data_IF_501340719894
#
_entry.id   IF_501340719894
#
_cell.length_a   1.000
_cell.length_b   1.000
_cell.length_c   1.000
_cell.angle_alpha   90.00
_cell.angle_beta   90.00
_cell.angle_gamma   90.00
#
_symmetry.space_group_name_H-M   'P 1'
#
loop_
_entity.id
_entity.type
_entity.pdbx_description
1 polymer ?
#
# COMPACT_ATOMS: atom_id res chain seq x y z
N UNK A 1 -98.40 26.21 49.51
CA UNK A 1 -97.32 26.70 48.90
C UNK A 1 -96.42 26.77 49.65
N UNK A 2 -94.70 26.35 49.31
CA UNK A 2 -93.37 27.02 49.05
C UNK A 2 -92.33 25.57 49.39
N UNK A 3 -92.29 25.29 47.84
CA UNK A 3 -91.01 24.94 47.89
C UNK A 3 -89.54 25.24 47.69
N UNK A 4 -88.94 24.56 48.56
CA UNK A 4 -87.63 25.27 48.98
C UNK A 4 -86.49 24.01 48.53
N UNK A 5 -85.91 24.74 47.04
CA UNK A 5 -84.66 23.86 46.24
C UNK A 5 -83.14 23.89 47.29
N UNK A 6 -82.88 22.82 47.57
CA UNK A 6 -81.48 22.77 47.86
C UNK A 6 -80.68 23.25 46.52
N UNK A 7 -79.76 24.29 47.22
CA UNK A 7 -78.73 25.41 46.23
C UNK A 7 -77.74 24.01 45.68
N UNK A 8 -77.37 24.15 44.50
CA UNK A 8 -76.59 23.67 43.83
C UNK A 8 -74.98 23.76 44.02
N UNK A 9 -74.31 22.92 44.83
CA UNK A 9 -72.99 23.37 45.17
C UNK A 9 -72.25 23.21 43.60
N UNK A 10 -70.70 24.53 43.51
CA UNK A 10 -70.42 24.45 42.17
C UNK A 10 -69.16 22.59 42.10
N UNK A 11 -68.95 22.13 41.47
CA UNK A 11 -68.28 20.95 41.01
C UNK A 11 -66.71 21.82 41.70
N UNK A 12 -66.04 21.46 42.18
CA UNK A 12 -64.17 21.73 42.26
C UNK A 12 -64.03 21.45 40.78
N UNK A 13 -63.50 22.07 40.67
CA UNK A 13 -61.83 22.14 39.36
C UNK A 13 -60.76 21.55 39.84
N UNK A 14 -60.84 20.58 38.43
CA UNK A 14 -59.40 19.65 38.87
C UNK A 14 -58.07 20.36 39.91
N UNK A 15 -57.52 19.39 40.79
CA UNK A 15 -56.58 19.77 41.51
C UNK A 15 -55.01 20.31 40.63
N UNK A 16 -54.14 21.72 40.48
CA UNK A 16 -53.13 21.45 39.72
C UNK A 16 -52.31 20.52 39.78
N UNK A 17 -51.88 19.71 38.86
CA UNK A 17 -50.86 18.83 39.64
C UNK A 17 -49.70 19.58 39.82
N UNK A 18 -48.73 19.00 40.66
CA UNK A 18 -47.71 19.15 41.46
C UNK A 18 -46.66 19.56 40.64
N UNK A 19 -45.94 21.01 40.89
CA UNK A 19 -44.35 20.89 40.29
C UNK A 19 -43.75 19.63 39.63
N UNK A 20 -44.07 19.95 38.21
CA UNK A 20 -43.57 18.67 37.81
C UNK A 20 -41.56 19.58 36.90
N UNK A 21 -41.59 20.37 37.64
CA UNK A 21 -40.57 21.54 37.37
C UNK A 21 -39.37 21.00 38.05
N UNK A 22 -39.32 20.46 39.50
CA UNK A 22 -38.25 20.18 40.60
C UNK A 22 -37.69 18.58 39.85
N UNK A 23 -38.58 17.51 39.61
CA UNK A 23 -38.14 16.31 38.83
C UNK A 23 -38.09 16.46 37.70
N UNK A 24 -38.06 17.18 36.95
CA UNK A 24 -37.75 17.77 35.55
C UNK A 24 -36.04 18.19 35.81
N UNK A 25 -36.27 19.67 36.35
CA UNK A 25 -34.58 19.35 36.95
C UNK A 25 -33.84 18.28 37.46
N UNK A 26 -34.64 17.76 37.90
CA UNK A 26 -33.58 16.66 38.78
C UNK A 26 -33.16 15.61 37.72
N UNK A 27 -33.66 15.39 37.07
CA UNK A 27 -33.70 14.28 35.75
C UNK A 27 -32.99 14.95 35.01
N UNK A 28 -33.08 16.20 34.29
CA UNK A 28 -31.84 16.86 33.72
C UNK A 28 -30.11 16.94 33.99
N UNK A 29 -30.26 17.43 35.09
CA UNK A 29 -29.14 17.23 36.07
C UNK A 29 -28.28 15.92 35.86
N UNK A 30 -28.94 14.68 36.18
CA UNK A 30 -28.66 13.59 36.38
C UNK A 30 -28.44 13.07 34.69
N UNK A 31 -29.15 13.16 33.69
CA UNK A 31 -28.47 13.20 32.29
C UNK A 31 -27.62 13.62 31.81
N UNK A 32 -27.13 14.90 32.27
CA UNK A 32 -26.05 16.08 31.73
C UNK A 32 -24.52 15.25 32.88
N UNK A 33 -24.63 14.82 34.24
CA UNK A 33 -23.67 14.29 34.78
C UNK A 33 -23.46 12.95 34.14
N UNK A 34 -24.54 11.91 33.87
CA UNK A 34 -24.07 10.73 33.32
C UNK A 34 -23.55 10.60 31.89
N UNK A 35 -24.16 11.85 30.77
CA UNK A 35 -23.04 12.25 29.64
C UNK A 35 -22.52 12.34 29.58
N UNK A 36 -21.53 13.76 30.83
CA UNK A 36 -20.34 13.62 30.90
C UNK A 36 -19.11 12.73 31.48
N UNK A 37 -20.01 11.67 32.21
CA UNK A 37 -19.14 10.69 32.76
C UNK A 37 -18.90 9.48 31.73
N UNK A 38 -20.30 9.15 31.01
CA UNK A 38 -19.87 9.00 29.51
C UNK A 38 -18.77 9.07 28.88
N UNK A 39 -18.82 10.51 28.56
CA UNK A 39 -17.74 11.29 27.41
C UNK A 39 -16.31 11.48 28.22
N UNK A 40 -16.29 11.06 29.15
CA UNK A 40 -14.98 11.25 30.59
C UNK A 40 -14.49 9.76 29.92
N UNK A 41 -15.40 8.80 30.30
CA UNK A 41 -14.79 7.12 30.27
C UNK A 41 -14.28 6.67 28.89
N UNK A 42 -15.34 7.12 28.02
CA UNK A 42 -14.85 7.10 26.19
C UNK A 42 -13.79 7.58 26.25
N UNK A 43 -13.56 9.05 26.59
CA UNK A 43 -11.99 9.69 26.69
C UNK A 43 -11.05 8.67 27.17
N UNK A 44 -11.54 8.40 28.22
CA UNK A 44 -10.25 7.74 28.89
C UNK A 44 -9.90 6.59 28.27
N UNK A 45 -11.13 5.84 28.09
CA UNK A 45 -10.87 4.45 27.20
C UNK A 45 -9.95 4.40 26.37
N UNK A 46 -10.35 5.73 25.86
CA UNK A 46 -9.83 6.38 24.09
C UNK A 46 -8.08 6.02 24.29
N UNK A 47 -7.90 6.36 25.62
CA UNK A 47 -6.65 6.59 25.74
C UNK A 47 -5.68 5.59 26.68
N UNK A 48 -6.27 5.24 26.91
CA UNK A 48 -6.05 4.10 28.02
C UNK A 48 -6.05 2.67 27.87
N UNK A 49 -7.19 1.83 27.28
CA UNK A 49 -7.32 0.89 27.07
C UNK A 49 -6.92 0.76 25.75
N UNK A 50 -6.13 -1.15 25.84
CA UNK A 50 -5.16 -0.91 24.72
C UNK A 50 -6.28 -1.34 23.54
N UNK A 51 -6.01 -1.12 21.99
CA UNK A 51 -7.01 -1.44 21.31
C UNK A 51 -7.35 -2.48 21.29
N UNK A 52 -8.81 -2.68 21.46
CA UNK A 52 -9.82 -3.41 21.26
C UNK A 52 -9.83 -4.78 19.87
N UNK A 53 -8.92 -4.20 18.85
CA UNK A 53 -8.38 -4.93 17.52
C UNK A 53 -7.20 -5.90 18.07
N UNK A 54 -8.00 -7.38 17.68
CA UNK A 54 -6.43 -8.14 17.79
C UNK A 54 -5.74 -7.61 16.67
N UNK A 55 -4.64 -6.95 17.35
CA UNK A 55 -3.38 -6.83 16.16
C UNK A 55 -3.17 -5.89 15.34
N UNK A 56 -3.34 -4.41 16.22
CA UNK A 56 -3.12 -3.27 15.74
C UNK A 56 -1.62 -2.86 15.94
N UNK A 57 -0.47 -3.84 15.21
CA UNK A 57 0.64 -3.44 15.02
C UNK A 57 0.96 -2.08 14.27
N UNK A 58 1.95 -1.62 14.74
CA UNK A 58 2.53 -0.12 14.06
C UNK A 58 2.96 -0.38 12.96
N UNK A 59 3.17 0.43 12.09
CA UNK A 59 3.97 0.82 11.10
C UNK A 59 5.29 0.02 11.12
N UNK A 60 6.11 0.36 12.05
CA UNK A 60 7.52 0.44 12.45
C UNK A 60 7.27 -1.32 12.80
N UNK A 61 6.64 -2.43 13.48
CA UNK A 61 6.34 -3.73 13.29
C UNK A 61 6.05 -4.34 11.79
N UNK A 62 5.29 -3.37 10.84
CA UNK A 62 4.96 -3.90 9.84
C UNK A 62 6.24 -4.23 8.82
N UNK A 63 6.63 -2.71 8.42
CA UNK A 63 7.70 -2.54 7.79
C UNK A 63 8.65 -3.46 7.10
N UNK A 64 9.25 -4.33 8.18
CA UNK A 64 10.06 -5.64 7.90
C UNK A 64 9.62 -6.62 7.52
N UNK A 65 8.17 -6.79 7.62
CA UNK A 65 7.48 -7.90 6.30
C UNK A 65 7.26 -7.51 5.10
N UNK A 66 6.91 -6.51 4.78
CA UNK A 66 6.93 -6.00 3.81
C UNK A 66 8.14 -6.30 2.74
N UNK A 67 9.27 -5.68 3.52
CA UNK A 67 10.49 -6.07 3.26
C UNK A 67 10.87 -7.51 2.87
N UNK A 68 10.81 -8.14 3.87
CA UNK A 68 10.95 -9.81 3.59
C UNK A 68 9.66 -10.63 1.97
N UNK A 69 8.44 -9.29 2.53
CA UNK A 69 7.69 -10.37 1.32
C UNK A 69 7.81 -9.32 -0.07
N UNK A 70 8.75 -8.53 -0.15
CA UNK A 70 9.26 -7.35 -1.59
C UNK A 70 10.12 -8.87 -2.30
N UNK A 71 11.74 -8.99 -0.74
CA UNK A 71 12.45 -9.86 -1.32
C UNK A 71 12.16 -11.34 -2.08
N UNK A 72 10.60 -12.25 -1.25
CA UNK A 72 9.88 -13.32 -1.74
C UNK A 72 9.74 -13.13 -3.17
N UNK A 73 8.96 -12.03 -3.60
CA UNK A 73 8.39 -11.62 -4.51
C UNK A 73 9.47 -11.80 -5.97
N UNK A 74 10.82 -10.82 -5.49
CA UNK A 74 11.72 -10.74 -6.48
C UNK A 74 12.73 -12.20 -6.47
N UNK A 75 12.73 -13.15 -5.38
CA UNK A 75 13.39 -14.51 -5.73
C UNK A 75 12.17 -15.21 -6.64
N UNK A 76 10.67 -15.01 -6.90
CA UNK A 76 9.93 -15.75 -7.43
C UNK A 76 9.96 -15.02 -8.99
N UNK A 77 10.50 -13.90 -9.73
CA UNK A 77 10.95 -13.52 -10.49
C UNK A 77 12.15 -13.71 -11.06
N UNK A 78 13.13 -14.74 -10.70
CA UNK A 78 14.12 -15.03 -11.48
C UNK A 78 14.46 -14.76 -12.69
N UNK A 79 13.78 -15.12 -13.63
CA UNK A 79 13.50 -15.53 -14.97
C UNK A 79 12.68 -14.28 -15.63
N UNK A 80 12.10 -13.30 -15.18
CA UNK A 80 11.12 -12.39 -15.69
C UNK A 80 11.88 -11.41 -15.87
N UNK A 81 11.57 -9.88 -17.06
CA UNK A 81 11.78 -8.17 -16.51
C UNK A 81 11.25 -7.84 -15.50
N UNK A 82 11.75 -7.62 -14.51
CA UNK A 82 11.13 -6.50 -13.09
C UNK A 82 12.13 -5.76 -12.83
N UNK A 83 11.33 -4.64 -12.22
CA UNK A 83 12.18 -3.46 -11.93
C UNK A 83 11.35 -3.02 -10.35
N UNK A 84 12.09 -3.05 -9.00
CA UNK A 84 11.44 -2.56 -7.79
C UNK A 84 10.73 -1.11 -8.23
N UNK A 85 9.83 -0.61 -7.01
CA UNK A 85 9.45 0.85 -7.57
C UNK A 85 9.76 1.27 -6.42
N UNK A 86 10.08 2.87 -6.48
CA UNK A 86 10.14 3.68 -4.90
C UNK A 86 8.85 3.13 -3.78
N UNK A 87 9.31 3.02 -2.49
CA UNK A 87 8.02 3.18 -1.77
C UNK A 87 7.60 4.08 -1.61
N UNK A 88 6.43 4.07 -1.32
CA UNK A 88 5.42 4.84 -1.19
C UNK A 88 5.03 4.94 0.60
N UNK A 89 5.02 6.31 1.11
CA UNK A 89 4.72 6.23 2.43
C UNK A 89 3.62 7.31 2.45
N UNK A 90 2.04 6.86 3.10
CA UNK A 90 1.14 7.87 2.39
C UNK A 90 0.85 7.96 4.61
N UNK A 91 0.77 9.10 4.74
CA UNK A 91 0.88 9.72 6.30
C UNK A 91 -0.68 10.18 6.01
N UNK A 92 -1.21 10.25 7.46
CA UNK A 92 -2.60 10.83 7.10
C UNK A 92 -3.86 10.19 7.21
N UNK A 93 -3.84 8.59 6.77
CA UNK A 93 -4.59 7.90 6.67
C UNK A 93 -5.17 7.54 8.61
N UNK A 94 -6.88 6.85 7.81
CA UNK A 94 -7.82 7.06 9.35
C UNK A 94 -7.97 5.71 9.50
N UNK A 95 -6.69 5.67 10.91
CA UNK A 95 -6.79 4.28 11.73
C UNK A 95 -8.18 4.32 12.46
N UNK A 96 -8.39 5.10 13.17
CA UNK A 96 -9.90 5.42 13.79
C UNK A 96 -10.43 7.21 13.45
N UNK A 97 -11.34 7.23 13.66
CA UNK A 97 -12.12 8.61 13.64
C UNK A 97 -11.49 9.49 14.28
N UNK A 98 -10.68 9.29 15.71
CA UNK A 98 -9.49 10.16 15.90
C UNK A 98 -8.22 10.51 15.69
N UNK A 99 -7.84 9.13 15.17
CA UNK A 99 -6.46 9.05 14.94
C UNK A 99 -6.02 8.42 13.69
N UNK A 100 -5.01 9.27 12.98
CA UNK A 100 -4.02 9.26 11.67
C UNK A 100 -3.19 8.23 12.43
N UNK A 101 -3.06 7.52 10.84
CA UNK A 101 -1.58 6.25 10.66
C UNK A 101 -0.93 6.74 9.67
N UNK A 102 -0.40 5.91 9.01
CA UNK A 102 0.85 5.52 7.78
C UNK A 102 -0.14 4.45 7.27
N UNK A 103 0.46 4.22 5.98
CA UNK A 103 0.49 3.38 5.19
C UNK A 103 1.65 3.26 4.45
N UNK A 104 2.11 2.10 4.00
CA UNK A 104 3.86 1.88 3.07
C UNK A 104 3.27 0.73 2.17
N UNK A 105 3.57 1.18 1.19
CA UNK A 105 3.83 0.33 -0.01
C UNK A 105 5.05 0.32 -0.61
N UNK A 106 5.10 -1.04 -1.23
CA UNK A 106 5.99 -1.68 -1.56
C UNK A 106 5.81 -2.10 -3.28
N UNK A 107 6.31 -1.68 -4.48
CA UNK A 107 5.98 -2.49 -5.40
C UNK A 107 7.06 -3.33 -6.15
N UNK A 108 6.67 -3.83 -7.37
CA UNK A 108 7.71 -4.08 -8.89
C UNK A 108 6.99 -4.35 -9.75
N UNK A 109 7.26 -3.60 -10.89
CA UNK A 109 6.85 -3.69 -12.29
C UNK A 109 7.62 -4.46 -12.81
N UNK A 110 6.88 -5.52 -13.47
CA UNK A 110 7.16 -6.79 -14.52
C UNK A 110 7.08 -6.70 -15.38
N UNK A 111 7.50 -6.95 -16.33
CA UNK A 111 6.79 -6.86 -18.57
C UNK A 111 7.35 -8.32 -18.63
N UNK A 112 6.13 -8.98 -19.20
CA UNK A 112 6.03 -10.38 -19.97
C UNK A 112 5.79 -9.78 -21.66
N UNK A 113 5.53 -11.03 -22.27
CA UNK A 113 5.03 -11.06 -23.67
C UNK A 113 3.64 -10.70 -23.30
N UNK A 114 2.75 -10.03 -23.88
CA UNK A 114 1.32 -9.47 -23.92
C UNK A 114 0.47 -10.98 -24.00
N UNK A 115 -0.25 -11.27 -22.86
CA UNK A 115 -1.46 -11.83 -22.67
C UNK A 115 -0.60 -13.60 -21.77
N UNK A 116 0.58 -12.89 -21.38
CA UNK A 116 1.22 -14.03 -20.47
C UNK A 116 1.35 -13.35 -19.17
N UNK A 117 0.57 -12.48 -18.26
CA UNK A 117 0.18 -12.06 -17.38
C UNK A 117 -0.26 -12.66 -16.29
N UNK A 118 -1.60 -13.85 -17.05
CA UNK A 118 -2.20 -15.20 -16.21
C UNK A 118 -0.97 -15.72 -15.71
N UNK A 119 -0.48 -16.16 -16.32
CA UNK A 119 0.75 -16.85 -16.53
C UNK A 119 1.59 -17.10 -15.41
N UNK A 120 2.15 -15.99 -15.67
CA UNK A 120 2.99 -15.53 -14.40
C UNK A 120 2.58 -15.08 -13.61
N UNK A 121 1.35 -14.80 -12.94
CA UNK A 121 0.88 -14.31 -11.80
C UNK A 121 0.71 -15.87 -11.09
N UNK A 122 0.45 -16.67 -12.13
CA UNK A 122 -0.13 -17.96 -11.06
C UNK A 122 1.22 -18.64 -11.06
N UNK A 123 2.01 -18.49 -11.89
CA UNK A 123 3.67 -18.99 -11.27
C UNK A 123 4.43 -18.45 -10.53
N UNK A 124 3.90 -17.41 -10.05
CA UNK A 124 4.10 -16.40 -8.42
C UNK A 124 3.42 -17.11 -7.84
N UNK A 125 2.21 -16.95 -7.58
CA UNK A 125 1.53 -17.88 -6.65
C UNK A 125 1.70 -18.97 -6.21
N UNK A 126 2.15 -19.72 -6.84
CA UNK A 126 2.71 -21.23 -7.00
C UNK A 126 4.41 -21.37 -6.04
N UNK A 127 4.81 -20.44 -6.48
CA UNK A 127 6.26 -20.09 -5.96
C UNK A 127 6.49 -19.41 -4.47
N UNK A 128 5.21 -18.53 -3.85
CA UNK A 128 5.40 -18.14 -2.61
C UNK A 128 5.02 -18.71 -1.51
N UNK A 129 5.39 -18.46 -0.58
CA UNK A 129 5.16 -19.71 0.61
C UNK A 129 3.72 -20.31 0.56
N UNK A 130 2.86 -21.34 1.07
CA UNK A 130 2.22 -21.72 1.09
C UNK A 130 0.94 -21.17 2.01
N UNK A 131 1.85 -20.75 3.44
CA UNK A 131 1.14 -20.04 4.36
C UNK A 131 0.21 -18.58 4.26
N UNK A 132 1.06 -18.20 3.08
CA UNK A 132 0.49 -16.78 2.84
C UNK A 132 -0.87 -17.30 1.72
N UNK A 133 -1.14 -18.48 1.30
CA UNK A 133 -2.39 -18.97 0.84
C UNK A 133 -2.55 -17.91 -0.44
N UNK A 134 -1.70 -17.77 -1.50
CA UNK A 134 -1.56 -16.97 -2.60
C UNK A 134 -2.56 -17.82 -3.76
N UNK A 135 -3.25 -16.89 -4.25
CA UNK A 135 -3.93 -17.36 -5.38
C UNK A 135 -4.63 -16.44 -6.26
N UNK A 136 -4.41 -16.85 -7.66
CA UNK A 136 -4.93 -15.83 -8.48
C UNK A 136 -6.47 -16.15 -8.88
N UNK A 137 -7.30 -15.11 -9.04
CA UNK A 137 -8.61 -15.04 -9.11
C UNK A 137 -9.18 -14.06 -10.75
N UNK A 138 -10.38 -14.21 -11.33
CA UNK A 138 -10.38 -13.30 -12.48
C UNK A 138 -11.23 -12.09 -12.16
N UNK A 139 -10.95 -10.70 -12.18
CA UNK A 139 -12.13 -9.74 -11.80
C UNK A 139 -11.93 -9.25 -13.15
N UNK A 140 -13.00 -8.36 -13.45
CA UNK A 140 -13.87 -7.28 -14.28
C UNK A 140 -12.49 -6.50 -14.64
N UNK A 141 -11.40 -6.41 -14.30
CA UNK A 141 -10.26 -5.54 -14.67
C UNK A 141 -8.80 -6.95 -15.31
N UNK A 142 -9.41 -8.05 -15.05
CA UNK A 142 -8.62 -8.91 -14.97
C UNK A 142 -7.71 -9.76 -14.48
N UNK A 143 -6.86 -10.79 -14.86
CA UNK A 143 -6.43 -11.72 -13.35
C UNK A 143 -5.92 -11.02 -12.33
N UNK A 144 -5.70 -11.00 -11.42
CA UNK A 144 -5.38 -10.47 -10.14
C UNK A 144 -4.94 -11.99 -9.25
N UNK A 145 -3.90 -11.85 -8.46
CA UNK A 145 -3.24 -12.62 -7.32
C UNK A 145 -3.26 -11.58 -5.89
N UNK A 146 -3.84 -12.38 -5.10
CA UNK A 146 -4.04 -12.16 -3.77
C UNK A 146 -3.17 -12.97 -3.16
N UNK A 147 -2.50 -12.26 -1.69
CA UNK A 147 -1.53 -13.24 -0.33
C UNK A 147 -1.81 -12.56 0.26
N UNK A 148 -1.65 -13.19 1.79
CA UNK A 148 -1.64 -12.72 3.28
C UNK A 148 0.05 -12.61 3.15
N UNK A 149 1.04 -11.87 4.19
CA UNK A 149 2.36 -12.20 4.05
C UNK A 149 2.38 -12.90 5.33
N UNK A 150 1.17 -12.24 6.35
CA UNK A 150 1.20 -12.46 7.70
C UNK A 150 1.15 -11.14 8.17
N UNK A 151 0.51 -11.00 9.61
CA UNK A 151 0.74 -9.59 10.08
C UNK A 151 0.24 -8.42 9.51
N UNK A 152 -1.15 -9.02 8.59
CA UNK A 152 -2.41 -8.27 7.81
C UNK A 152 -1.14 -7.05 6.85
N UNK A 153 -0.03 -8.05 6.18
CA UNK A 153 0.45 -7.53 5.02
C UNK A 153 -0.25 -7.88 3.45
N UNK A 154 -1.03 -7.19 2.70
CA UNK A 154 -1.51 -7.51 1.87
C UNK A 154 -0.71 -7.62 0.48
N UNK A 155 -0.19 -8.61 -0.49
CA UNK A 155 0.67 -8.76 -1.33
C UNK A 155 -0.47 -9.07 -2.59
N UNK A 156 -0.77 -7.76 -3.41
CA UNK A 156 -1.13 -8.05 -4.63
C UNK A 156 -0.29 -8.12 -6.03
N UNK A 157 -1.19 -8.63 -6.94
CA UNK A 157 -0.62 -8.83 -8.60
C UNK A 157 -1.78 -8.84 -9.23
N UNK A 158 -1.31 -7.40 -10.18
CA UNK A 158 -2.46 -7.27 -11.02
C UNK A 158 -1.88 -6.77 -12.50
N UNK A 159 -2.59 -7.08 -13.83
CA UNK A 159 -2.20 -6.61 -14.97
C UNK A 159 -2.35 -5.06 -14.96
N UNK A 160 -1.60 -4.32 -15.67
CA UNK A 160 -1.29 -3.03 -15.23
C UNK A 160 -1.28 -2.58 -16.55
N UNK A 161 -1.50 -3.27 -17.75
CA UNK A 161 -1.68 -2.82 -19.47
C UNK A 161 -1.13 -4.20 -19.80
N UNK A 162 -1.38 -4.40 -21.02
CA UNK A 162 -1.28 -5.50 -22.05
C UNK A 162 0.45 -5.51 -21.87
N UNK A 163 1.21 -7.14 -21.37
CA UNK A 163 2.31 -7.19 -21.33
C UNK A 163 3.54 -6.58 -19.98
N UNK A 164 2.37 -5.98 -18.89
CA UNK A 164 2.35 -5.39 -17.85
C UNK A 164 1.89 -5.67 -16.32
N UNK A 165 2.61 -6.47 -15.16
CA UNK A 165 2.22 -7.06 -14.21
C UNK A 165 2.91 -5.75 -12.86
N UNK A 166 2.29 -5.30 -12.36
CA UNK A 166 2.32 -5.08 -11.02
C UNK A 166 2.34 -5.59 -9.75
N UNK A 167 2.90 -5.55 -9.26
CA UNK A 167 2.75 -6.52 -7.68
C UNK A 167 2.76 -5.50 -6.88
N UNK A 168 2.31 -5.41 -5.82
CA UNK A 168 1.72 -4.12 -4.76
C UNK A 168 2.65 -5.07 -3.37
N UNK A 169 2.91 -4.72 -2.04
CA UNK A 169 3.00 -5.02 -1.33
C UNK A 169 2.71 -4.09 -0.13
N UNK A 170 1.43 -3.82 0.47
CA UNK A 170 1.02 -2.92 1.58
C UNK A 170 0.54 -3.28 2.45
N UNK A 171 0.50 -2.52 3.88
CA UNK A 171 0.62 -2.77 5.29
C UNK A 171 -0.65 -2.09 5.37
N UNK A 172 -1.42 -1.29 4.63
CA UNK A 172 -2.94 -1.05 5.01
C UNK A 172 -2.51 0.07 5.88
N UNK A 173 -3.71 0.91 6.65
CA UNK A 173 -3.11 2.45 7.51
C UNK A 173 -3.06 1.71 8.90
N UNK A 174 -2.11 2.03 9.58
CA UNK A 174 -1.27 1.46 10.67
C UNK A 174 -0.93 2.70 11.92
N UNK A 175 -1.03 2.54 13.30
CA UNK A 175 -0.74 3.88 14.40
C UNK A 175 0.90 3.44 13.65
N UNK A 176 1.25 4.95 13.60
CA UNK A 176 2.88 5.52 13.03
C UNK A 176 3.60 5.46 14.56
N UNK A 177 4.57 5.07 14.65
CA UNK A 177 5.61 4.89 16.04
C UNK A 177 7.27 5.47 15.05
N UNK A 178 6.94 4.91 14.08
CA UNK A 178 8.51 5.07 13.32
C UNK A 178 8.17 6.64 12.00
N UNK A 179 9.27 7.31 12.15
CA UNK A 179 9.59 7.85 10.88
C UNK A 179 10.27 7.55 9.63
N UNK A 180 9.48 7.60 8.76
CA UNK A 180 10.06 6.89 7.57
C UNK A 180 11.09 8.22 7.42
N UNK A 181 12.81 7.25 7.61
CA UNK A 181 13.64 8.84 6.32
C UNK A 181 12.70 9.10 4.82
N UNK A 182 13.05 9.95 4.69
CA UNK A 182 12.88 9.89 2.86
C UNK A 182 14.44 9.21 2.36
N UNK A 183 14.37 9.33 1.05
CA UNK A 183 15.44 8.89 0.42
C UNK A 183 16.69 9.22 0.53
N UNK A 184 17.48 8.67 1.23
CA UNK A 184 18.84 8.64 1.71
C UNK A 184 20.06 9.16 0.21
N UNK A 185 21.40 9.88 0.29
CA UNK A 185 21.88 10.25 -0.80
C UNK A 185 22.25 9.25 -1.88
N UNK A 186 21.27 9.43 -3.25
CA UNK A 186 21.36 8.80 -4.18
C UNK A 186 22.83 8.59 -4.39
N UNK A 187 22.88 7.01 -5.08
CA UNK A 187 24.58 6.09 -5.66
C UNK A 187 24.78 6.71 -6.73
N UNK A 188 25.73 7.01 -7.34
CA UNK A 188 26.19 7.14 -8.86
C UNK A 188 25.46 5.80 -9.78
N UNK A 189 24.79 6.52 -10.83
CA UNK A 189 24.50 5.39 -11.64
C UNK A 189 25.16 3.84 -11.61
N UNK A 190 24.95 2.64 -12.09
CA UNK A 190 25.57 1.88 -11.90
C UNK A 190 26.70 1.50 -13.49
N UNK A 191 27.50 0.94 -14.36
CA UNK A 191 27.83 1.09 -15.44
C UNK A 191 26.81 0.30 -16.29
N UNK A 192 26.04 -0.37 -16.02
CA UNK A 192 25.42 -0.83 -17.00
C UNK A 192 24.13 0.63 -17.16
N UNK A 193 23.35 0.58 -16.40
CA UNK A 193 22.44 2.45 -16.69
C UNK A 193 23.25 3.05 -17.23
N UNK A 194 24.51 3.27 -17.01
CA UNK A 194 24.87 4.26 -17.72
C UNK A 194 25.49 4.35 -19.23
N UNK A 195 25.59 3.38 -19.69
CA UNK A 195 26.24 2.68 -20.77
C UNK A 195 24.73 2.64 -21.63
N UNK A 196 23.53 2.24 -21.12
CA UNK A 196 22.02 2.34 -21.13
C UNK A 196 21.64 3.77 -22.23
N UNK A 197 21.64 4.68 -21.08
CA UNK A 197 21.91 6.08 -21.16
C UNK A 197 22.35 6.64 -22.23
N UNK A 198 23.92 6.10 -22.32
CA UNK A 198 25.01 6.98 -23.59
C UNK A 198 24.30 6.26 -24.88
N UNK A 199 23.91 4.86 -24.92
CA UNK A 199 23.35 4.29 -26.12
C UNK A 199 21.87 4.96 -26.60
N UNK A 200 20.92 5.30 -25.75
CA UNK A 200 19.44 6.35 -25.83
C UNK A 200 20.30 8.15 -26.05
N UNK A 201 21.12 8.00 -26.54
CA UNK A 201 21.61 9.78 -26.38
C UNK A 201 21.30 10.17 -24.92
N UNK A 202 20.86 9.76 -23.81
CA UNK A 202 20.30 10.59 -23.13
C UNK A 202 21.73 10.82 -22.17
N UNK A 203 21.83 11.88 -21.12
CA UNK A 203 22.59 12.40 -19.99
C UNK A 203 22.69 11.70 -19.49
N UNK A 204 23.49 11.00 -18.42
CA UNK A 204 23.97 10.42 -17.28
C UNK A 204 23.54 11.33 -15.47
N UNK A 205 22.40 11.50 -15.26
CA UNK A 205 22.72 11.91 -14.06
C UNK A 205 23.85 11.27 -12.95
N UNK A 206 23.65 12.49 -12.21
CA UNK A 206 25.13 12.49 -11.39
C UNK A 206 25.19 11.06 -10.14
N UNK A 207 23.41 11.10 -10.56
CA UNK A 207 22.51 10.01 -8.88
C UNK A 207 21.57 9.32 -9.43
N UNK A 208 21.54 8.08 -8.51
CA UNK A 208 20.25 7.38 -8.92
C UNK A 208 19.23 6.84 -7.78
N UNK A 209 18.04 6.65 -8.01
CA UNK A 209 17.14 6.43 -7.48
C UNK A 209 17.61 4.83 -6.86
N UNK A 210 17.67 4.54 -5.55
CA UNK A 210 18.32 2.96 -4.96
C UNK A 210 17.02 2.73 -4.53
N UNK A 211 16.36 1.43 -4.73
CA UNK A 211 15.39 0.52 -3.75
C UNK A 211 16.24 -1.07 -3.58
N UNK A 212 16.01 -1.15 -2.25
CA UNK A 212 16.83 -2.85 -1.83
C UNK A 212 15.99 -3.44 -0.81
N UNK A 213 15.57 -4.94 -1.49
CA UNK A 213 14.99 -5.52 -0.76
C UNK A 213 15.90 -7.07 0.27
N UNK A 214 15.44 -7.32 0.90
CA UNK A 214 16.64 -8.18 1.90
C UNK A 214 15.98 -9.49 0.91
N UNK A 215 17.16 -10.56 0.71
CA UNK A 215 16.27 -11.66 0.14
C UNK A 215 16.03 -13.16 0.94
N UNK A 216 15.36 -14.34 0.69
CA UNK A 216 15.15 -15.43 1.23
C UNK A 216 16.56 -15.99 1.08
N UNK A 217 17.74 -16.11 2.68
CA UNK A 217 18.56 -16.71 2.37
C UNK A 217 19.92 -15.43 3.13
N UNK A 218 19.32 -14.27 3.21
CA UNK A 218 20.54 -13.24 3.77
C UNK A 218 20.55 -11.98 2.52
N UNK A 219 21.08 -12.37 1.55
CA UNK A 219 21.10 -11.97 0.20
C UNK A 219 20.57 -10.41 0.03
N UNK A 220 20.53 -9.62 -1.05
CA UNK A 220 20.06 -8.66 -0.95
C UNK A 220 19.79 -8.36 -2.62
N UNK A 221 18.30 -7.99 -2.85
CA UNK A 221 17.93 -7.46 -4.35
C UNK A 221 18.31 -5.93 -4.09
N UNK A 222 18.26 -5.57 -5.30
CA UNK A 222 18.11 -4.21 -5.16
C UNK A 222 18.49 -3.65 -6.70
N UNK A 223 17.30 -2.52 -6.85
CA UNK A 223 17.17 -1.81 -8.35
C UNK A 223 17.52 -0.22 -7.96
N UNK A 224 18.29 -0.03 -8.96
CA UNK A 224 18.88 1.46 -9.48
C UNK A 224 17.47 1.95 -10.92
N UNK A 225 17.36 3.56 -10.53
CA UNK A 225 16.40 3.58 -11.08
C UNK A 225 16.61 5.05 -12.18
N UNK A 226 16.87 5.52 -12.98
CA UNK A 226 16.96 7.09 -13.42
C UNK A 226 16.10 7.33 -14.16
N UNK A 227 15.06 8.72 -14.04
CA UNK A 227 14.79 9.04 -14.70
C UNK A 227 15.07 9.92 -16.15
N UNK A 228 14.92 9.18 -17.49
CA UNK A 228 15.64 9.16 -18.74
C UNK A 228 15.39 10.50 -19.26
N UNK A 229 14.42 11.18 -19.06
CA UNK A 229 13.82 12.17 -19.75
C UNK A 229 12.64 11.93 -20.49
N UNK A 230 12.04 13.30 -20.67
CA UNK A 230 11.04 12.99 -21.66
C UNK A 230 11.12 12.39 -23.26
N UNK A 231 10.17 12.10 -24.20
CA UNK A 231 9.69 11.76 -25.14
C UNK A 231 10.36 10.24 -26.12
N UNK A 232 9.69 10.11 -27.11
CA UNK A 232 9.77 8.55 -27.40
C UNK A 232 11.62 8.51 -27.63
N UNK A 233 11.78 7.47 -26.53
CA UNK A 233 13.62 7.11 -27.10
C UNK A 233 13.41 5.40 -28.02
N UNK A 234 14.36 5.47 -29.08
CA UNK A 234 14.56 4.43 -29.73
C UNK A 234 15.21 3.43 -29.01
N UNK A 235 13.99 2.19 -28.65
CA UNK A 235 14.59 1.17 -27.61
C UNK A 235 15.48 0.19 -28.23
N UNK A 236 15.74 0.51 -29.25
CA UNK A 236 16.07 -0.37 -30.40
C UNK A 236 17.70 -0.44 -30.51
N UNK A 237 18.48 1.00 -29.56
CA UNK A 237 19.72 1.66 -29.53
C UNK A 237 20.13 0.65 -28.65
N UNK A 238 19.62 -0.08 -27.38
CA UNK A 238 19.95 -0.64 -26.80
C UNK A 238 20.51 -2.57 -27.07
N UNK A 239 20.32 -2.91 -28.40
CA UNK A 239 20.23 -4.20 -28.60
C UNK A 239 21.60 -4.83 -28.92
N UNK A 240 22.69 -3.53 -29.03
CA UNK A 240 24.27 -3.80 -29.25
C UNK A 240 24.60 -4.13 -27.64
N UNK A 241 23.61 -3.82 -26.45
CA UNK A 241 24.37 -4.06 -24.96
C UNK A 241 23.74 -5.38 -24.32
N UNK A 242 22.67 -5.32 -25.11
CA UNK A 242 21.94 -7.02 -24.83
C UNK A 242 22.60 -8.17 -25.10
N UNK A 243 23.60 -7.73 -26.05
CA UNK A 243 24.20 -9.08 -26.53
C UNK A 243 23.36 -10.28 -27.23
N UNK A 244 22.14 -10.44 -27.71
CA UNK A 244 21.40 -11.51 -27.62
C UNK A 244 20.67 -11.94 -26.27
N UNK A 245 21.03 -11.61 -25.04
CA UNK A 245 19.86 -12.03 -23.93
C UNK A 245 18.91 -10.96 -23.78
N UNK A 246 18.44 -10.92 -25.12
CA UNK A 246 16.88 -9.75 -25.14
C UNK A 246 15.94 -11.21 -24.34
N UNK A 247 14.83 -10.01 -23.34
CA UNK A 247 13.51 -10.70 -22.57
C UNK A 247 12.53 -9.51 -23.20
N UNK A 248 12.54 -8.47 -23.45
CA UNK A 248 11.66 -7.79 -24.05
C UNK A 248 11.87 -6.55 -25.68
N UNK A 249 11.04 -6.85 -26.25
CA UNK A 249 11.96 -6.10 -27.26
C UNK A 249 9.97 -5.53 -27.50
N UNK A 250 9.91 -4.36 -27.62
CA UNK A 250 8.63 -3.54 -27.81
C UNK A 250 8.71 -2.19 -27.70
N UNK A 251 7.70 -1.72 -28.38
CA UNK A 251 7.98 -0.03 -28.92
C UNK A 251 8.18 0.94 -27.71
N UNK A 252 7.35 0.54 -26.63
CA UNK A 252 6.79 0.93 -25.20
C UNK A 252 8.22 0.38 -23.92
N UNK A 253 8.73 -0.86 -24.49
CA UNK A 253 9.62 -1.68 -23.81
C UNK A 253 10.64 -2.58 -24.20
N UNK A 254 11.72 -2.11 -23.07
CA UNK A 254 12.97 -2.82 -23.49
C UNK A 254 13.39 -3.68 -22.56
N UNK A 255 13.58 -4.95 -22.44
CA UNK A 255 14.57 -5.85 -21.00
C UNK A 255 15.54 -6.61 -21.59
N UNK A 256 16.67 -6.64 -21.17
CA UNK A 256 17.56 -7.67 -21.37
C UNK A 256 18.53 -8.02 -19.92
N UNK A 257 19.26 -9.31 -19.93
CA UNK A 257 20.07 -9.50 -19.10
C UNK A 257 21.54 -9.01 -19.51
N UNK A 258 22.16 -9.16 -18.22
CA UNK A 258 23.87 -8.72 -18.40
C UNK A 258 24.33 -9.25 -16.91
N UNK A 259 25.00 -9.84 -17.50
CA UNK A 259 25.29 -11.16 -16.21
C UNK A 259 24.38 -12.37 -15.51
N UNK A 260 24.09 -11.45 -13.87
CA UNK A 260 23.25 -11.75 -13.39
C UNK A 260 22.27 -10.69 -13.20
N UNK A 261 22.56 -9.05 -13.57
CA UNK A 261 21.97 -8.31 -13.43
C UNK A 261 20.63 -7.84 -14.59
N UNK A 262 19.58 -7.39 -14.49
CA UNK A 262 18.71 -6.95 -15.04
C UNK A 262 18.98 -5.73 -15.99
N UNK A 263 18.55 -5.36 -16.81
CA UNK A 263 18.36 -3.72 -17.40
C UNK A 263 16.66 -3.58 -18.28
N UNK A 264 16.10 -2.96 -17.44
CA UNK A 264 14.57 -2.50 -18.02
C UNK A 264 14.59 -0.95 -18.33
N UNK A 265 14.07 -1.01 -19.20
CA UNK A 265 13.86 0.54 -20.01
C UNK A 265 12.28 0.54 -20.33
N UNK A 266 11.62 1.03 -19.71
CA UNK A 266 9.84 1.42 -19.61
C UNK A 266 9.91 3.19 -20.24
N UNK A 267 9.32 3.01 -21.64
CA UNK A 267 8.86 4.64 -22.16
C UNK A 267 7.72 4.59 -22.27
N UNK A 268 6.78 4.06 -21.31
CA UNK A 268 5.27 4.09 -21.15
C UNK A 268 4.99 5.24 -19.87
N UNK A 269 4.28 6.30 -20.52
CA UNK A 269 3.91 7.52 -19.93
C UNK A 269 4.66 8.47 -20.13
N UNK A 270 4.87 9.68 -20.09
CA UNK A 270 5.60 11.11 -20.24
C UNK A 270 6.98 10.88 -19.72
N UNK A 271 7.90 10.07 -19.38
CA UNK A 271 8.84 9.90 -19.53
C UNK A 271 8.82 8.51 -19.50
N UNK A 272 10.46 8.48 -20.18
CA UNK A 272 11.36 7.61 -20.15
C UNK A 272 12.19 6.96 -18.90
N UNK A 273 11.68 5.86 -18.42
CA UNK A 273 12.59 4.84 -17.24
C UNK A 273 13.58 4.06 -17.36
N UNK A 274 14.80 4.44 -16.44
CA UNK A 274 15.73 3.04 -17.16
C UNK A 274 15.86 2.51 -15.91
N UNK A 275 15.88 1.20 -15.57
CA UNK A 275 16.14 0.37 -14.25
C UNK A 275 17.44 -0.57 -14.44
N UNK A 276 18.22 -0.74 -13.54
CA UNK A 276 19.14 -2.04 -13.46
C UNK A 276 18.84 -2.57 -12.32
N UNK A 277 18.95 -3.92 -12.12
CA UNK A 277 18.33 -4.93 -11.23
C UNK A 277 19.17 -5.77 -10.73
N UNK A 278 19.41 -6.22 -9.39
CA UNK A 278 20.10 -7.32 -9.25
C UNK A 278 19.25 -8.50 -8.41
N UNK A 279 18.52 -9.43 -8.21
CA UNK A 279 18.16 -10.51 -7.98
C UNK A 279 18.39 -11.32 -6.50
N UNK A 280 17.74 -12.03 -6.09
CA UNK A 280 18.07 -12.84 -5.37
C UNK A 280 19.47 -13.79 -4.94
N UNK A 281 20.26 -14.28 -6.80
CA UNK A 281 20.61 -14.61 -6.73
C UNK A 281 22.36 -13.93 -6.48
N UNK A 282 23.00 -14.82 -5.67
CA UNK A 282 24.80 -14.95 -5.33
C UNK A 282 25.43 -14.54 -6.65
#
# INVERSE_FOLDING_TARGET
>A
MSVVHPGYAPPSGPDRPPSRSRVRRWLLAATAAWAVLLAALAWWSARTDEPTVREQRTIGQAAPVVDDAVGRLVAALDDTAWAMTPSRVEQGCRVTPFSAGTELTRGIDVLVAEGGERDLLARVADSLPERWRAGVRVSSDGPLLRADAGEFVLVEGESASPGRVRFTVLTGCRPTDVEFAGPLPENPPESALRAALQALGRPVPERSDEVVAPCPGGAKAWTQRVAAGAGPAPLSALAPLAAGAVMIDTPEAYAYRLGSGLVVADATGDQLHLAFSTGCAD
#
